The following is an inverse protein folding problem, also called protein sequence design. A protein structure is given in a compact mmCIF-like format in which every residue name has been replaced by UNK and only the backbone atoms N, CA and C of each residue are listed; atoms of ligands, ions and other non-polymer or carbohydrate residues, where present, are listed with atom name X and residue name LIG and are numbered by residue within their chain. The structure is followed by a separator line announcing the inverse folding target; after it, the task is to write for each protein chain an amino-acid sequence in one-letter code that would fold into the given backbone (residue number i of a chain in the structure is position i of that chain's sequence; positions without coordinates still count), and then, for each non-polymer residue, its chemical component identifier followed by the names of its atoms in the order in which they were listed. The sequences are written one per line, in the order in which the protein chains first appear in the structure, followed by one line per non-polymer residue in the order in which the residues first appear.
data_IF_744463413061
#
_entry.id   IF_744463413061
#
_cell.length_a   1.000
_cell.length_b   1.000
_cell.length_c   1.000
_cell.angle_alpha   90.00
_cell.angle_beta   90.00
_cell.angle_gamma   90.00
#
_symmetry.space_group_name_H-M   'P 1'
#
loop_
_entity.id
_entity.type
_entity.pdbx_description
1 polymer ?
#
# COMPACT_ATOMS: atom_id res chain seq x y z
N UNK A 1 -2.83 2.89 12.61
CA UNK A 1 -2.58 3.69 11.51
C UNK A 1 -2.99 2.87 10.24
N UNK A 2 -3.60 4.13 9.28
CA UNK A 2 -4.50 3.21 8.19
C UNK A 2 -4.13 2.49 7.18
N UNK A 3 -4.22 1.93 6.10
CA UNK A 3 -3.75 1.26 5.18
C UNK A 3 -4.68 1.37 3.96
N UNK A 4 -3.99 1.80 2.80
CA UNK A 4 -5.28 2.14 1.87
C UNK A 4 -4.37 0.72 0.60
N UNK A 5 -5.61 0.91 0.28
CA UNK A 5 -5.41 -0.09 -1.37
C UNK A 5 -6.71 0.60 -2.40
N UNK A 6 -5.97 0.32 -3.40
CA UNK A 6 -6.96 0.78 -4.60
C UNK A 6 -7.63 0.00 -5.55
N UNK A 7 -8.15 0.15 -5.89
CA UNK A 7 -9.19 -0.25 -7.04
C UNK A 7 -8.72 0.93 -8.52
N UNK A 8 -8.75 -0.33 -9.45
CA UNK A 8 -8.27 0.68 -10.72
C UNK A 8 -9.01 -0.15 -12.07
N UNK A 9 -9.94 0.90 -12.73
CA UNK A 9 -10.34 0.84 -13.74
C UNK A 9 -9.46 1.42 -15.16
N UNK A 10 -8.99 0.64 -15.83
CA UNK A 10 -9.07 1.30 -16.97
C UNK A 10 -9.85 1.50 -17.55
N UNK A 11 -10.12 3.05 -18.06
CA UNK A 11 -10.99 3.70 -18.71
C UNK A 11 -11.34 3.11 -20.23
N UNK A 12 -10.46 2.98 -21.23
CA UNK A 12 -10.72 2.64 -22.67
C UNK A 12 -10.62 0.75 -22.80
N UNK A 13 -10.13 0.09 -21.92
CA UNK A 13 -10.44 -1.21 -22.09
C UNK A 13 -10.61 -1.86 -21.10
N UNK A 14 -11.69 -1.34 -20.39
CA UNK A 14 -12.41 -1.73 -18.90
C UNK A 14 -11.59 -3.00 -17.99
N UNK A 15 -10.02 -3.15 -18.24
CA UNK A 15 -9.18 -4.18 -17.58
C UNK A 15 -9.14 -3.45 -15.93
N UNK A 16 -9.84 -3.94 -14.89
CA UNK A 16 -9.67 -3.89 -13.70
C UNK A 16 -8.33 -4.39 -12.78
N UNK A 17 -7.98 -3.32 -12.19
CA UNK A 17 -6.41 -3.81 -11.17
C UNK A 17 -6.93 -4.04 -9.84
N UNK A 18 -6.20 -4.37 -8.81
CA UNK A 18 -6.02 -4.22 -7.41
C UNK A 18 -4.82 -3.58 -7.10
N UNK A 19 -4.50 -2.41 -6.86
CA UNK A 19 -2.86 -2.11 -5.73
C UNK A 19 -3.40 -2.22 -4.35
N UNK A 20 -2.58 -3.40 -3.57
CA UNK A 20 -2.84 -4.09 -2.70
C UNK A 20 -4.24 -4.39 -2.10
N UNK A 21 -4.23 -5.43 -0.88
CA UNK A 21 -5.24 -5.90 -0.61
C UNK A 21 -5.43 -5.55 0.85
N UNK A 22 -5.01 -4.45 0.94
CA UNK A 22 -4.51 -4.34 3.01
C UNK A 22 -4.57 -5.97 3.99
N UNK A 23 -4.54 -5.38 4.99
CA UNK A 23 -4.58 -6.64 6.35
C UNK A 23 -5.60 -7.83 5.85
N UNK A 24 -5.49 -8.69 6.10
CA UNK A 24 -6.75 -9.83 5.68
C UNK A 24 -7.44 -9.77 7.33
N UNK A 25 -8.60 -9.96 7.01
CA UNK A 25 -9.87 -10.05 7.95
C UNK A 25 -9.57 -11.04 9.10
N UNK A 26 -9.11 -12.40 8.74
CA UNK A 26 -8.93 -13.45 9.33
C UNK A 26 -7.18 -13.93 9.61
N UNK A 27 -6.63 -12.61 10.22
CA UNK A 27 -4.75 -12.19 10.27
C UNK A 27 -3.85 -14.15 10.88
N UNK A 28 -4.97 -14.28 11.94
CA UNK A 28 -4.45 -15.47 12.72
C UNK A 28 -4.28 -16.48 12.03
N UNK A 29 -5.39 -16.61 9.91
CA UNK A 29 -4.74 -17.48 9.41
C UNK A 29 -3.53 -17.56 8.62
N UNK A 30 -2.41 -16.02 8.98
CA UNK A 30 -1.41 -15.86 8.22
C UNK A 30 -0.24 -17.02 8.82
N UNK A 31 0.67 -17.31 7.94
CA UNK A 31 2.05 -18.54 8.19
C UNK A 31 2.26 -18.33 9.51
N UNK A 32 3.05 -19.33 10.26
CA UNK A 32 3.08 -19.11 11.45
C UNK A 32 3.75 -17.80 11.85
N UNK A 33 4.90 -17.65 11.56
CA UNK A 33 5.71 -16.42 12.02
C UNK A 33 5.36 -15.30 11.77
N UNK A 34 4.18 -14.86 10.69
CA UNK A 34 3.47 -13.73 10.49
C UNK A 34 2.54 -13.41 11.26
N UNK A 35 1.58 -14.52 11.81
CA UNK A 35 0.87 -14.58 12.72
C UNK A 35 1.04 -14.44 14.04
N UNK A 36 2.74 -14.97 14.63
CA UNK A 36 3.18 -14.68 15.30
C UNK A 36 3.85 -12.97 15.64
N UNK A 37 4.39 -12.36 14.52
CA UNK A 37 4.38 -11.16 14.52
C UNK A 37 3.62 -10.26 14.77
N UNK A 38 2.19 -10.64 14.06
CA UNK A 38 0.56 -9.81 14.70
C UNK A 38 0.22 -9.57 15.46
N UNK A 39 0.09 -11.00 15.91
CA UNK A 39 -0.17 -11.13 17.89
C UNK A 39 1.13 -10.54 18.56
N UNK A 40 1.84 -10.60 18.20
CA UNK A 40 3.27 -9.79 19.57
C UNK A 40 2.97 -8.16 19.20
N UNK A 41 2.77 -7.61 18.14
CA UNK A 41 3.01 -5.92 17.98
C UNK A 41 2.11 -5.19 17.56
N UNK A 42 0.59 -6.31 17.32
CA UNK A 42 -0.75 -5.52 16.82
C UNK A 42 -1.51 -5.70 18.00
N UNK A 43 -1.45 -5.55 18.75
CA UNK A 43 -2.50 -6.02 19.72
C UNK A 43 -3.72 -5.24 19.53
N UNK A 44 -4.87 -6.39 19.61
CA UNK A 44 -6.07 -5.97 19.21
C UNK A 44 -6.62 -5.68 17.85
N UNK A 45 -5.82 -5.72 17.14
CA UNK A 45 -5.84 -5.86 15.89
C UNK A 45 -7.69 -5.96 15.48
N UNK A 46 -8.48 -5.61 14.87
CA UNK A 46 -9.55 -5.96 14.12
C UNK A 46 -10.18 -5.52 13.26
N UNK A 47 -10.30 -5.98 12.01
CA UNK A 47 -10.92 -6.29 10.58
C UNK A 47 -11.68 -6.78 10.39
N UNK A 48 -12.93 -5.59 10.17
CA UNK A 48 -14.24 -6.06 9.67
C UNK A 48 -14.48 -6.68 8.59
N UNK A 49 -13.91 -5.87 7.43
CA UNK A 49 -13.73 -6.07 6.18
C UNK A 49 -12.49 -6.34 5.70
N UNK A 50 -12.48 -6.97 4.79
CA UNK A 50 -11.15 -7.07 3.83
C UNK A 50 -11.34 -6.14 2.44
N UNK A 51 -10.28 -6.16 1.82
CA UNK A 51 -10.81 -5.47 0.74
C UNK A 51 -11.13 -5.55 -0.36
N UNK A 52 -11.31 -7.11 -0.79
CA UNK A 52 -12.61 -8.16 -1.28
C UNK A 52 -14.03 -7.79 -0.92
N UNK A 53 -14.01 -7.82 0.01
CA UNK A 53 -15.61 -7.82 0.75
C UNK A 53 -15.95 -6.20 0.48
N UNK A 54 -14.82 -5.00 0.39
CA UNK A 54 -15.33 -3.98 0.27
C UNK A 54 -15.56 -3.51 -1.40
N UNK A 55 -15.29 -3.90 -2.13
CA UNK A 55 -14.34 -3.95 -3.83
C UNK A 55 -16.03 -4.57 -4.26
N UNK A 56 -16.24 -5.95 -3.56
CA UNK A 56 -17.59 -6.29 -4.05
C UNK A 56 -18.71 -5.68 -3.30
N UNK A 57 -18.74 -4.86 -2.48
CA UNK A 57 -19.70 -4.76 -1.80
C UNK A 57 -20.30 -3.43 -2.25
N UNK A 58 -19.44 -2.72 -3.15
CA UNK A 58 -19.50 -1.50 -4.12
C UNK A 58 -19.63 -2.62 -5.38
N UNK A 59 -20.02 -3.57 -5.60
CA UNK A 59 -20.14 -3.75 -7.18
C UNK A 59 -19.51 -4.07 -7.95
N UNK A 60 -18.26 -4.30 -7.85
CA UNK A 60 -17.32 -5.06 -8.19
C UNK A 60 -17.15 -6.54 -8.50
N UNK A 61 -17.26 -7.28 -9.80
CA UNK A 61 -17.15 -7.78 -9.95
C UNK A 61 -16.08 -8.67 -9.96
N UNK A 62 -15.76 -9.81 -8.76
CA UNK A 62 -13.99 -10.33 -8.43
C UNK A 62 -13.45 -10.74 -9.72
N UNK A 63 -14.31 -11.71 -10.30
CA UNK A 63 -13.67 -12.70 -11.50
C UNK A 63 -13.53 -11.61 -12.74
N UNK A 64 -13.93 -10.07 -12.59
CA UNK A 64 -13.37 -9.04 -13.52
C UNK A 64 -11.84 -9.16 -13.44
N UNK A 65 -11.31 -8.88 -12.13
CA UNK A 65 -9.91 -8.55 -11.88
C UNK A 65 -8.46 -9.71 -12.57
N UNK A 66 -8.19 -8.46 -13.15
CA UNK A 66 -7.31 -9.07 -14.06
C UNK A 66 -5.69 -9.11 -13.39
N UNK A 67 -5.44 -8.07 -12.94
CA UNK A 67 -4.16 -8.34 -11.87
C UNK A 67 -4.29 -7.76 -10.37
N UNK A 68 -3.75 -7.82 -9.67
CA UNK A 68 -3.33 -7.70 -8.54
C UNK A 68 -1.54 -7.12 -8.67
N UNK A 69 -1.92 -5.71 -8.27
CA UNK A 69 -0.59 -5.01 -8.42
C UNK A 69 -0.05 -5.40 -6.73
N UNK A 70 1.21 -5.65 -6.02
CA UNK A 70 1.14 -5.84 -4.80
C UNK A 70 2.50 -4.67 -4.10
N UNK A 71 2.12 -3.95 -3.92
CA UNK A 71 3.19 -3.00 -3.49
C UNK A 71 4.50 -3.70 -2.88
N UNK A 72 4.06 -4.59 -1.95
CA UNK A 72 5.42 -5.44 -1.57
C UNK A 72 4.60 -7.01 -0.40
N UNK A 73 5.13 -7.60 0.57
CA UNK A 73 4.72 -8.51 1.04
C UNK A 73 4.76 -8.43 2.66
N UNK A 74 4.35 -7.14 2.61
CA UNK A 74 3.91 -7.10 4.50
C UNK A 74 2.36 -7.62 4.80
N UNK A 75 1.90 -7.72 6.08
CA UNK A 75 1.09 -8.37 6.36
C UNK A 75 -0.37 -7.85 5.82
N UNK A 76 0.18 -6.20 6.08
CA UNK A 76 -1.14 -5.16 6.00
C UNK A 76 -1.19 -4.60 4.92
N UNK A 77 -0.34 -4.94 3.89
CA UNK A 77 -0.31 -4.66 2.23
C UNK A 77 -1.28 -6.04 1.33
N UNK A 78 -0.59 -7.43 1.78
CA UNK A 78 -0.64 -8.68 1.12
C UNK A 78 -1.76 -9.18 1.18
N UNK A 79 -3.30 -9.13 1.98
CA UNK A 79 -4.02 -9.73 1.96
C UNK A 79 -4.21 -11.23 2.08
N UNK A 80 -4.83 -11.93 1.54
CA UNK A 80 -5.07 -13.38 0.69
C UNK A 80 -4.85 -13.45 -0.58
N UNK A 81 -4.29 -13.77 -1.35
CA UNK A 81 -3.88 -13.16 -2.69
C UNK A 81 -4.77 -14.98 -2.98
N UNK A 82 -4.85 -15.90 -2.33
CA UNK A 82 -5.81 -17.15 -2.69
C UNK A 82 -6.91 -16.88 -2.88
N UNK A 83 -7.49 -16.09 -2.15
CA UNK A 83 -8.88 -15.55 -2.46
C UNK A 83 -9.72 -15.32 -3.56
N UNK A 84 -8.65 -14.14 -4.30
CA UNK A 84 -9.10 -13.98 -5.58
C UNK A 84 -9.36 -15.12 -6.86
N UNK A 85 -9.48 -15.32 -7.89
CA UNK A 85 -9.76 -15.98 -9.16
C UNK A 85 -9.14 -16.58 -9.40
N UNK A 86 -8.45 -17.50 -10.06
CA UNK A 86 -7.17 -18.15 -10.33
C UNK A 86 -6.67 -17.40 -11.49
N UNK A 87 -7.68 -16.77 -12.33
CA UNK A 87 -7.27 -16.16 -13.59
C UNK A 87 -6.74 -14.83 -13.10
N UNK A 88 -6.86 -14.52 -11.52
CA UNK A 88 -5.74 -13.12 -11.75
C UNK A 88 -4.89 -13.21 -11.40
N UNK A 89 -3.54 -11.88 -12.05
CA UNK A 89 -2.07 -12.22 -12.24
C UNK A 89 -2.02 -11.41 -10.47
N UNK A 90 -0.85 -12.06 -10.02
CA UNK A 90 0.03 -11.22 -9.33
C UNK A 90 1.23 -10.61 -9.60
N UNK A 91 0.94 -9.29 -9.71
CA UNK A 91 2.49 -8.56 -10.32
C UNK A 91 3.05 -8.14 -9.20
N UNK A 92 4.03 -7.81 -8.85
CA UNK A 92 5.15 -8.24 -7.75
C UNK A 92 6.86 -6.95 -8.57
N UNK A 93 7.29 -6.80 -7.66
CA UNK A 93 8.63 -6.08 -7.84
C UNK A 93 9.39 -6.98 -7.59
N UNK A 94 10.92 -6.47 -8.06
CA UNK A 94 12.62 -7.26 -8.16
C UNK A 94 12.56 -8.38 -6.99
N UNK A 95 12.94 -9.50 -7.53
CA UNK A 95 13.32 -10.26 -6.33
C UNK A 95 12.11 -11.04 -5.39
N UNK A 96 10.90 -10.83 -5.74
CA UNK A 96 10.18 -11.37 -5.05
C UNK A 96 10.04 -12.55 -5.07
N UNK A 97 9.85 -13.44 -6.34
CA UNK A 97 10.01 -14.80 -6.43
C UNK A 97 11.26 -15.76 -6.20
N UNK A 98 12.37 -15.19 -6.04
CA UNK A 98 13.27 -15.73 -5.21
C UNK A 98 13.35 -15.40 -3.99
N UNK A 99 12.43 -14.52 -3.48
CA UNK A 99 12.93 -14.49 -1.64
C UNK A 99 11.70 -14.93 -0.99
N UNK A 100 10.59 -15.25 -1.89
CA UNK A 100 9.23 -16.04 -1.15
C UNK A 100 8.33 -16.80 -1.94
N UNK A 101 9.02 -17.07 -3.25
CA UNK A 101 8.52 -18.61 -3.63
C UNK A 101 9.57 -19.65 -3.45
N UNK A 102 9.38 -20.95 -3.52
CA UNK A 102 7.68 -21.25 -3.61
C UNK A 102 6.91 -20.71 -1.72
N UNK A 103 5.45 -20.76 -1.46
CA UNK A 103 4.72 -20.79 -0.23
C UNK A 103 5.24 -21.19 0.53
N UNK A 104 4.65 -21.19 1.90
CA UNK A 104 4.78 -22.51 2.91
C UNK A 104 3.78 -23.20 3.04
N UNK A 105 3.73 -24.31 3.32
CA UNK A 105 4.95 -24.80 3.72
C UNK A 105 6.23 -25.17 2.98
N UNK A 106 6.10 -25.20 2.20
CA UNK A 106 7.23 -25.74 1.10
C UNK A 106 8.52 -25.07 1.30
N UNK A 107 8.33 -23.41 1.58
CA UNK A 107 9.43 -23.13 2.04
C UNK A 107 9.07 -22.24 3.27
N UNK A 108 10.04 -22.84 4.66
CA UNK A 108 9.13 -22.48 5.87
C UNK A 108 9.49 -20.39 6.35
N UNK A 109 10.50 -19.86 5.75
CA UNK A 109 10.33 -18.45 5.83
C UNK A 109 9.78 -17.65 5.24
N UNK A 110 8.57 -18.38 3.90
CA UNK A 110 8.09 -17.78 3.41
C UNK A 110 7.03 -17.17 4.07
N UNK A 111 6.66 -15.73 3.78
CA UNK A 111 5.39 -15.19 4.68
C UNK A 111 3.95 -15.29 3.48
N UNK A 112 4.14 -15.96 2.64
CA UNK A 112 3.05 -16.01 1.90
C UNK A 112 2.49 -18.07 1.95
N UNK A 113 1.50 -18.25 2.06
CA UNK A 113 1.36 -19.63 1.70
C UNK A 113 1.30 -20.25 0.37
N UNK A 114 1.63 -21.13 -0.06
CA UNK A 114 1.41 -21.71 -1.31
C UNK A 114 0.14 -21.40 -2.09
N UNK A 115 -0.61 -21.45 -1.43
CA UNK A 115 -2.25 -21.78 -1.59
C UNK A 115 -2.31 -20.29 -2.56
N UNK A 116 -1.63 -19.07 -2.23
CA UNK A 116 -1.80 -17.80 -2.83
C UNK A 116 -1.03 -17.50 -4.08
N UNK A 117 -0.39 -18.65 -4.54
CA UNK A 117 0.52 -18.22 -5.98
C UNK A 117 0.04 -19.74 -6.77
N UNK A 118 -0.67 -20.74 -6.09
CA UNK A 118 -0.44 -22.14 -6.51
C UNK A 118 -1.77 -21.65 -7.63
N UNK A 119 -1.44 -22.37 -9.32
CA UNK A 119 -1.97 -22.44 -10.21
C UNK A 119 -2.50 -20.70 -11.04
N UNK A 120 -1.66 -20.17 -10.56
CA UNK A 120 -1.56 -18.64 -11.01
C UNK A 120 -0.13 -18.34 -11.28
N UNK A 121 -0.59 -16.99 -12.33
CA UNK A 121 0.65 -16.47 -12.59
C UNK A 121 1.06 -15.03 -11.80
N UNK A 122 2.48 -15.53 -11.65
CA UNK A 122 3.08 -14.35 -10.74
C UNK A 122 3.96 -13.58 -11.54
N UNK A 123 4.15 -12.46 -11.87
CA UNK A 123 4.60 -11.62 -12.96
C UNK A 123 5.40 -10.58 -12.16
N UNK A 124 7.12 -11.08 -12.03
CA UNK A 124 7.54 -10.04 -11.48
C UNK A 124 8.19 -8.90 -12.43
N UNK A 125 8.02 -7.64 -12.07
CA UNK A 125 8.55 -6.97 -13.00
C UNK A 125 9.62 -6.50 -12.98
N UNK A 126 10.75 -6.74 -14.60
CA UNK A 126 12.12 -6.55 -14.82
C UNK A 126 12.20 -4.77 -15.60
N UNK A 127 12.91 -4.37 -15.08
CA UNK A 127 13.13 -2.86 -14.76
C UNK A 127 14.58 -2.06 -15.77
N UNK A 128 14.40 -3.24 -17.06
CA UNK A 128 15.60 -3.16 -17.63
C UNK A 128 15.03 -2.29 -19.38
N UNK A 129 14.08 -2.04 -19.28
CA UNK A 129 13.44 -0.96 -20.91
C UNK A 129 14.41 0.62 -21.10
N UNK A 130 15.17 0.83 -19.38
CA UNK A 130 15.96 2.19 -19.18
C UNK A 130 14.28 2.99 -19.43
N UNK A 131 12.85 2.76 -19.37
CA UNK A 131 12.19 3.70 -19.10
C UNK A 131 12.52 4.38 -17.43
N UNK A 132 12.12 5.39 -17.33
CA UNK A 132 12.17 6.39 -15.87
C UNK A 132 10.94 7.97 -15.89
N UNK A 133 10.51 7.06 -14.91
CA UNK A 133 9.26 8.84 -14.76
C UNK A 133 10.08 9.33 -13.48
N UNK A 134 10.40 10.73 -13.35
CA UNK A 134 11.09 11.44 -12.60
C UNK A 134 12.85 10.52 -11.96
N UNK A 135 12.64 9.97 -11.06
CA UNK A 135 14.00 9.49 -10.66
C UNK A 135 14.18 8.07 -10.62
N UNK A 136 12.87 7.52 -10.46
CA UNK A 136 12.35 6.06 -10.30
C UNK A 136 12.61 5.08 -11.83
N UNK A 137 12.91 3.90 -12.12
CA UNK A 137 12.21 3.42 -12.75
C UNK A 137 11.41 2.74 -13.26
N UNK A 138 10.71 2.66 -14.26
CA UNK A 138 8.99 2.90 -14.65
C UNK A 138 9.11 1.37 -15.47
N UNK A 139 7.78 1.11 -15.18
CA UNK A 139 7.21 -0.25 -16.33
C UNK A 139 6.10 0.34 -17.11
N UNK A 140 5.61 1.09 -18.26
CA UNK A 140 4.30 1.14 -18.65
C UNK A 140 3.12 0.03 -18.45
N UNK A 141 2.66 -0.66 -17.56
CA UNK A 141 1.64 -1.27 -17.61
C UNK A 141 0.50 -1.56 -18.84
N UNK A 142 0.00 -0.33 -19.19
CA UNK A 142 -0.86 -0.83 -20.50
C UNK A 142 -0.13 -0.13 -21.86
N UNK A 143 1.21 -0.26 -21.48
CA UNK A 143 1.41 0.63 -23.09
C UNK A 143 0.96 2.20 -23.49
N UNK A 144 0.56 2.65 -22.53
CA UNK A 144 -0.16 3.52 -23.08
C UNK A 144 -0.21 4.98 -22.48
N UNK A 145 0.90 5.01 -21.72
CA UNK A 145 1.13 5.85 -20.40
C UNK A 145 -0.12 6.25 -19.23
N UNK A 146 -1.18 5.44 -19.08
CA UNK A 146 -2.10 5.53 -18.18
C UNK A 146 -1.88 5.09 -16.64
N UNK A 147 -0.63 3.77 -16.65
CA UNK A 147 -0.44 3.31 -15.20
C UNK A 147 1.02 3.16 -15.68
N UNK A 148 1.87 3.63 -14.81
CA UNK A 148 3.51 3.05 -14.60
C UNK A 148 3.59 2.33 -13.65
N UNK A 149 4.26 1.14 -13.47
CA UNK A 149 4.37 0.61 -11.99
C UNK A 149 6.24 0.91 -11.70
N UNK A 150 6.65 1.65 -10.89
CA UNK A 150 7.96 2.03 -10.19
C UNK A 150 8.76 1.25 -9.25
N UNK A 151 9.84 1.46 -9.72
CA UNK A 151 10.89 0.72 -8.95
C UNK A 151 11.13 1.52 -7.40
N UNK A 152 10.56 1.25 -6.48
CA UNK A 152 10.71 1.85 -5.27
C UNK A 152 11.69 1.09 -3.66
N UNK A 153 12.51 0.84 -4.45
CA UNK A 153 13.50 -0.34 -3.39
C UNK A 153 13.94 0.39 -1.97
N UNK A 154 14.06 -0.39 -1.04
CA UNK A 154 14.67 0.29 0.29
C UNK A 154 13.16 -0.18 1.16
N UNK A 155 12.31 -0.03 1.53
CA UNK A 155 11.94 -0.42 2.25
C UNK A 155 11.49 -2.30 2.55
N UNK A 156 11.42 -2.64 1.50
CA UNK A 156 11.31 -4.07 1.40
C UNK A 156 11.47 -4.88 0.43
N UNK A 157 11.75 -5.97 0.06
CA UNK A 157 12.74 -6.45 -1.13
C UNK A 157 11.68 -6.79 -2.31
N UNK A 158 11.37 -6.38 -3.19
CA UNK A 158 10.62 -6.01 -4.27
C UNK A 158 9.67 -5.09 -3.99
N UNK A 159 9.54 -3.99 -3.31
CA UNK A 159 8.85 -2.62 -3.14
C UNK A 159 8.59 -1.36 -4.38
N UNK A 160 7.13 -1.54 -4.66
CA UNK A 160 6.85 -1.38 -5.71
C UNK A 160 6.02 -0.13 -5.61
N UNK A 161 5.58 0.99 -5.98
CA UNK A 161 4.67 1.98 -6.03
C UNK A 161 4.27 2.02 -7.86
N UNK A 162 2.78 2.37 -7.87
CA UNK A 162 1.83 2.91 -8.88
C UNK A 162 2.11 4.91 -9.33
N UNK A 163 1.99 5.21 -10.79
CA UNK A 163 1.30 6.29 -10.80
C UNK A 163 0.09 6.10 -11.97
N UNK A 164 -0.76 6.67 -11.20
CA UNK A 164 -1.47 6.43 -12.44
C UNK A 164 -2.82 7.82 -12.62
N UNK A 165 -2.49 8.11 -14.32
CA UNK A 165 -3.24 8.73 -14.79
C UNK A 165 -4.87 8.93 -14.21
N UNK A 166 -5.51 10.35 -13.55
CA UNK A 166 -6.67 10.13 -13.29
C UNK A 166 -7.36 11.60 -14.17
N UNK A 167 -6.70 12.41 -14.88
CA UNK A 167 -7.19 13.01 -15.91
C UNK A 167 -6.36 12.95 -17.23
N UNK A 168 -6.32 14.02 -18.13
CA UNK A 168 -5.23 13.95 -19.06
C UNK A 168 -4.16 14.40 -18.93
N UNK A 169 -3.90 14.98 -17.68
CA UNK A 169 -3.07 15.81 -16.74
C UNK A 169 -2.38 15.76 -15.31
N UNK A 170 -3.36 14.96 -14.74
CA UNK A 170 -3.18 14.75 -13.78
C UNK A 170 -2.80 12.96 -13.02
N UNK A 171 -2.25 13.26 -12.06
CA UNK A 171 -2.13 11.44 -11.58
C UNK A 171 -2.24 11.64 -9.81
N UNK A 172 -2.17 10.54 -9.86
CA UNK A 172 -2.14 9.89 -8.01
C UNK A 172 -1.03 8.75 -8.25
N UNK A 173 0.02 9.04 -7.23
CA UNK A 173 0.76 7.81 -6.82
C UNK A 173 0.58 6.97 -6.08
N UNK A 174 0.59 6.27 -5.98
CA UNK A 174 0.40 5.43 -4.54
C UNK A 174 1.28 4.68 -4.68
N UNK A 175 1.84 4.84 -3.28
CA UNK A 175 2.94 5.04 -2.49
C UNK A 175 3.27 3.76 -2.21
N UNK A 176 2.23 3.21 -1.47
CA UNK A 176 2.51 1.90 -0.69
C UNK A 176 3.37 2.58 1.06
N UNK A 177 3.94 1.23 1.15
CA UNK A 177 4.62 1.74 2.65
C UNK A 177 6.08 3.05 2.20
N UNK A 178 5.89 3.85 0.99
CA UNK A 178 7.17 4.69 0.95
C UNK A 178 6.27 5.77 1.49
N UNK A 179 7.83 6.48 2.38
CA UNK A 179 7.71 7.59 3.38
C UNK A 179 7.36 9.15 3.36
N UNK A 180 7.01 9.62 3.18
CA UNK A 180 7.40 11.20 2.90
C UNK A 180 8.67 11.74 3.79
N UNK A 181 9.06 10.72 5.24
CA UNK A 181 9.50 11.79 6.41
C UNK A 181 10.70 10.43 5.71
N UNK A 182 12.25 11.09 6.81
CA UNK A 182 13.48 10.16 6.53
C UNK A 182 12.86 8.46 7.78
N UNK A 183 12.93 7.80 7.00
CA UNK A 183 12.90 6.44 7.88
C UNK A 183 13.64 6.38 8.40
N UNK A 184 13.11 5.58 10.23
CA UNK A 184 14.23 4.98 11.29
C UNK A 184 15.26 4.24 10.92
N UNK A 185 16.38 4.86 11.26
CA UNK A 185 17.69 3.81 11.19
C UNK A 185 17.62 2.87 12.48
N UNK A 186 16.92 2.79 13.60
CA UNK A 186 16.94 2.21 14.55
C UNK A 186 16.56 0.78 14.10
N UNK A 187 16.77 -0.29 15.49
CA UNK A 187 17.34 -1.66 15.20
C UNK A 187 15.57 -1.92 15.28
N UNK A 188 14.65 -1.53 15.79
CA UNK A 188 13.04 -1.69 15.02
C UNK A 188 12.54 -1.35 14.17
N UNK A 189 13.20 -1.05 13.12
CA UNK A 189 12.73 -0.34 11.95
C UNK A 189 12.66 -1.06 10.93
N UNK A 190 11.22 -0.73 10.07
CA UNK A 190 10.99 -1.55 9.51
C UNK A 190 11.26 -1.50 7.93
N UNK A 191 12.26 -1.40 7.55
CA UNK A 191 12.93 -0.50 6.52
C UNK A 191 14.59 -1.62 6.10
N UNK A 192 14.30 -2.62 5.28
CA UNK A 192 15.21 -3.26 5.01
C UNK A 192 16.76 -2.72 4.67
N UNK A 193 16.85 -2.05 4.37
CA UNK A 193 18.02 -0.94 3.65
C UNK A 193 17.46 0.32 3.58
N UNK A 194 17.63 0.97 4.93
CA UNK A 194 17.35 2.07 5.31
C UNK A 194 18.39 3.52 3.93
N UNK A 195 19.23 3.04 3.49
CA UNK A 195 20.50 3.78 2.63
C UNK A 195 19.58 4.50 0.86
N UNK A 196 19.48 3.08 0.74
CA UNK A 196 18.60 3.15 -0.50
C UNK A 196 17.11 3.67 -0.22
N UNK A 197 16.44 2.89 0.98
CA UNK A 197 15.11 3.97 1.27
C UNK A 197 15.05 5.54 1.47
N UNK A 198 16.02 5.92 1.77
CA UNK A 198 16.77 7.64 1.78
C UNK A 198 16.55 7.89 0.39
N UNK A 199 16.83 7.12 -0.52
CA UNK A 199 17.32 7.80 -2.04
C UNK A 199 16.20 7.60 -2.42
N UNK A 200 15.34 6.26 -2.48
CA UNK A 200 13.79 6.46 -3.31
C UNK A 200 12.65 7.68 -2.06
N UNK A 201 13.03 7.86 -0.71
CA UNK A 201 12.51 9.02 -0.32
C UNK A 201 12.74 10.47 -1.45
N UNK A 202 13.78 10.50 -1.51
CA UNK A 202 14.47 11.73 -1.69
C UNK A 202 13.64 12.06 -3.61
N UNK A 203 13.55 10.58 -3.88
CA UNK A 203 12.81 10.73 -5.60
C UNK A 203 11.61 10.77 -5.52
N UNK A 204 10.78 11.14 -4.30
CA UNK A 204 9.41 11.13 -4.32
C UNK A 204 8.90 13.18 -3.99
N UNK A 205 10.01 13.67 -3.62
CA UNK A 205 10.21 14.75 -3.23
C UNK A 205 10.03 15.68 -4.71
N UNK A 206 10.50 15.17 -6.24
CA UNK A 206 9.71 15.82 -7.61
C UNK A 206 8.33 15.75 -7.63
N UNK A 207 7.21 14.33 -7.37
CA UNK A 207 6.66 14.04 -7.25
C UNK A 207 5.78 14.66 -6.73
N UNK A 208 6.15 15.23 -5.29
CA UNK A 208 4.81 16.08 -3.87
C UNK A 208 5.36 17.08 -4.71
N UNK A 209 5.98 17.66 -5.10
CA UNK A 209 6.62 19.26 -5.63
C UNK A 209 5.44 19.58 -7.16
N UNK A 210 4.90 18.47 -7.71
CA UNK A 210 4.26 19.06 -8.75
C UNK A 210 2.70 18.99 -8.55
N UNK A 211 2.31 20.08 -8.65
CA UNK A 211 0.64 20.57 -8.44
C UNK A 211 -0.46 19.81 -9.49
N UNK A 212 0.46 18.86 -10.29
CA UNK A 212 -0.21 17.79 -11.25
C UNK A 212 -0.14 16.08 -10.50
N UNK A 213 0.52 16.10 -9.54
CA UNK A 213 0.23 14.44 -8.91
C UNK A 213 -0.18 14.68 -7.39
N UNK A 214 -0.63 13.96 -7.11
CA UNK A 214 -1.23 13.45 -5.51
C UNK A 214 -0.68 12.55 -4.73
N UNK A 215 -0.16 12.40 -4.03
CA UNK A 215 0.70 11.30 -3.23
C UNK A 215 -0.33 11.40 -2.19
N UNK A 216 -0.08 9.49 -2.52
CA UNK A 216 -1.26 8.79 -1.44
C UNK A 216 -0.78 7.26 -0.77
N UNK A 217 0.32 7.64 0.28
CA UNK A 217 0.90 6.17 0.61
C UNK A 217 0.07 5.78 1.83
N UNK A 218 0.26 4.67 1.60
CA UNK A 218 -1.02 3.87 2.82
C UNK A 218 -1.11 4.18 4.12
N UNK A 219 0.12 4.98 4.77
CA UNK A 219 -0.43 5.01 6.46
C UNK A 219 -0.05 6.55 6.74
N UNK A 220 -0.46 7.47 5.65
CA UNK A 220 -1.03 8.85 5.74
C UNK A 220 -2.78 8.66 6.72
N UNK A 221 -2.66 9.69 7.27
CA UNK A 221 -3.86 9.89 8.19
C UNK A 221 -4.77 10.76 7.68
N UNK A 222 -3.87 11.65 6.92
CA UNK A 222 -4.71 13.05 6.22
C UNK A 222 -5.93 12.48 5.14
N UNK A 223 -5.36 11.59 4.38
CA UNK A 223 -6.53 11.31 3.59
C UNK A 223 -8.02 10.98 3.91
N UNK A 224 -7.97 9.82 4.89
CA UNK A 224 -9.30 9.87 5.72
C UNK A 224 -10.01 11.06 6.34
N UNK A 225 -9.58 12.02 6.47
CA UNK A 225 -10.33 13.69 6.37
C UNK A 225 -10.93 14.04 5.05
N UNK A 226 -9.82 13.84 3.77
CA UNK A 226 -10.01 14.83 2.74
C UNK A 226 -10.41 13.63 1.81
N UNK A 227 -10.66 12.59 1.14
CA UNK A 227 -10.75 12.06 0.62
C UNK A 227 -12.39 11.36 0.38
N UNK A 228 -12.74 11.27 -0.68
CA UNK A 228 -13.90 10.05 -1.08
C UNK A 228 -13.68 9.08 -1.14
N UNK A 229 -13.65 7.68 -0.22
CA UNK A 229 -13.53 7.04 -0.22
C UNK A 229 -14.81 5.74 -0.92
N UNK A 230 -13.79 4.46 -1.92
CA UNK A 230 -14.76 3.76 -2.47
C UNK A 230 -15.93 3.44 -1.90
N UNK A 231 -17.34 3.41 -2.89
CA UNK A 231 -17.41 3.52 -4.62
C UNK A 231 -17.08 4.74 -5.05
N UNK A 232 -16.83 6.07 -4.53
CA UNK A 232 -16.43 7.02 -5.07
C UNK A 232 -15.06 7.11 -5.47
N UNK A 233 -14.48 8.21 -6.62
CA UNK A 233 -13.65 8.04 -7.47
C UNK A 233 -12.49 9.11 -7.17
N UNK A 234 -11.29 8.70 -7.24
CA UNK A 234 -9.95 9.56 -6.50
C UNK A 234 -9.68 10.53 -8.58
N UNK A 235 -10.89 10.18 -9.34
CA UNK A 235 -10.50 11.54 -10.29
C UNK A 235 -10.92 12.62 -10.36
N UNK A 236 -10.35 13.28 -11.18
CA UNK A 236 -10.08 15.33 -10.72
C UNK A 236 -9.97 15.42 -9.54
N UNK A 237 -9.27 14.87 -8.31
CA UNK A 237 -8.69 15.13 -7.09
C UNK A 237 -8.30 16.46 -7.06
N UNK A 238 -7.63 16.72 -8.24
CA UNK A 238 -6.67 18.60 -7.98
C UNK A 238 -8.19 19.54 -8.28
N UNK A 239 -9.46 19.10 -8.85
CA UNK A 239 -10.48 20.05 -9.00
C UNK A 239 -11.42 20.06 -7.65
N UNK A 240 -11.13 19.04 -6.90
CA UNK A 240 -11.35 18.86 -5.71
C UNK A 240 -10.73 19.30 -4.44
N UNK A 241 -9.71 19.91 -4.41
CA UNK A 241 -8.59 20.81 -4.13
C UNK A 241 -7.80 19.90 -2.99
N UNK A 242 -7.82 18.18 -3.41
CA UNK A 242 -7.45 17.08 -2.28
C UNK A 242 -5.82 17.72 -1.96
N UNK A 243 -4.94 17.70 -2.74
CA UNK A 243 -3.56 17.88 -2.90
C UNK A 243 -3.30 19.07 -1.74
N UNK A 244 -3.87 20.12 -1.84
CA UNK A 244 -3.81 21.30 -1.39
C UNK A 244 -4.88 20.89 -0.01
N UNK A 245 -5.85 20.16 0.68
CA UNK A 245 -6.39 20.14 1.53
C UNK A 245 -5.69 18.59 2.15
N UNK A 246 -4.99 18.16 1.67
CA UNK A 246 -4.04 16.90 2.71
C UNK A 246 -3.17 17.40 2.83
N UNK A 247 -2.06 18.22 1.97
CA UNK A 247 -0.83 18.75 2.08
C UNK A 247 -0.19 18.92 3.53
N UNK A 248 0.86 18.20 3.84
CA UNK A 248 1.15 18.33 5.25
C UNK A 248 0.02 17.95 6.36
N UNK A 249 -0.95 17.33 6.28
CA UNK A 249 -1.74 16.85 6.95
C UNK A 249 -1.14 16.24 8.33
N UNK A 250 -0.51 15.13 8.37
CA UNK A 250 0.75 15.26 9.29
C UNK A 250 1.16 16.39 10.52
N UNK A 251 1.52 17.36 10.03
CA UNK A 251 1.41 18.45 11.03
C UNK A 251 0.42 18.73 12.13
N UNK A 252 -0.51 17.84 11.43
CA UNK A 252 -1.69 18.61 12.86
C UNK A 252 -1.83 17.61 13.92
N UNK A 253 -1.14 16.75 14.01
CA UNK A 253 -0.87 15.50 14.68
C UNK A 253 0.51 15.77 15.50
N UNK A 254 1.30 17.06 15.10
CA UNK A 254 2.18 17.23 15.89
C UNK A 254 1.65 18.22 17.16
N UNK A 255 1.93 18.50 18.13
CA UNK A 255 1.48 19.16 19.18
C UNK A 255 1.88 20.52 19.07
N UNK A 256 1.03 21.55 18.82
CA UNK A 256 1.55 22.92 19.25
C UNK A 256 1.17 23.57 19.96
N UNK A 257 1.29 24.16 21.37
CA UNK A 257 1.52 24.76 22.45
C UNK A 257 1.20 24.08 23.11
N UNK A 258 1.27 22.69 23.61
CA UNK A 258 0.96 21.49 23.99
C UNK A 258 -0.51 20.67 23.49
N UNK A 259 -1.12 21.22 22.04
CA UNK A 259 -2.22 20.93 21.86
C UNK A 259 -2.43 20.46 20.39
N UNK A 260 -2.97 19.13 20.00
CA UNK A 260 -2.77 18.67 18.82
C UNK A 260 -4.30 19.11 18.13
N UNK A 261 -4.15 19.69 17.20
CA UNK A 261 -5.65 20.04 16.29
C UNK A 261 -6.00 19.54 15.37
N UNK A 262 -5.73 17.83 15.51
CA UNK A 262 -6.52 16.51 15.16
C UNK A 262 -6.56 15.81 16.36
N UNK A 263 -7.81 15.02 16.96
CA UNK A 263 -7.42 14.73 17.80
C UNK A 263 -6.88 13.32 17.38
N UNK A 264 -6.28 12.19 18.46
CA UNK A 264 -5.72 11.11 18.35
C UNK A 264 -6.54 10.11 18.40
N UNK A 265 -6.10 9.69 16.67
CA UNK A 265 -6.84 8.59 15.64
C UNK A 265 -6.75 7.32 17.15
N UNK A 266 -5.46 7.04 17.73
CA UNK A 266 -5.13 6.21 18.85
C UNK A 266 -5.33 6.26 19.78
N UNK A 267 -5.64 7.05 21.34
CA UNK A 267 -5.51 7.33 22.30
C UNK A 267 -4.35 6.44 23.16
N UNK A 268 -3.97 5.43 22.94
CA UNK A 268 -3.77 4.63 23.75
C UNK A 268 -3.25 2.89 23.28
N UNK A 269 -2.28 2.25 24.16
CA UNK A 269 -2.24 0.88 23.74
C UNK A 269 -3.92 0.27 24.57
N UNK A 270 -4.32 -0.93 23.91
CA UNK A 270 -5.31 -1.38 24.26
C UNK A 270 -5.34 -3.00 24.22
N UNK A 271 -5.96 -4.09 25.33
CA UNK A 271 -5.54 -5.47 25.11
C UNK A 271 -6.53 -6.01 24.13
N UNK A 272 -6.48 -7.24 24.16
CA UNK A 272 -7.46 -8.67 23.77
C UNK A 272 -8.54 -7.97 23.81
N UNK A 273 -8.67 -7.74 24.98
CA UNK A 273 -10.57 -7.12 24.96
C UNK A 273 -10.73 -6.20 24.72
N UNK A 274 -10.17 -5.10 24.38
CA UNK A 274 -10.54 -4.07 24.10
C UNK A 274 -10.48 -2.66 25.07
N UNK A 275 -9.46 -3.55 26.07
CA UNK A 275 -9.67 -2.77 27.17
C UNK A 275 -7.98 -1.64 27.26
N UNK A 276 -8.50 -0.40 27.20
CA UNK A 276 -7.13 0.34 27.68
C UNK A 276 -6.12 -0.23 28.57
N UNK A 277 -5.51 -0.40 28.27
CA UNK A 277 -4.02 -0.71 28.75
C UNK A 277 -2.94 0.72 29.28
N UNK A 278 -2.74 1.19 28.36
CA UNK A 278 -1.53 2.80 28.42
C UNK A 278 -2.25 3.83 27.47
N UNK A 279 -2.15 5.01 28.48
CA UNK A 279 -2.71 6.35 27.61
C UNK A 279 -1.15 6.62 26.59
N UNK A 280 -1.65 7.38 25.34
CA UNK A 280 -0.71 7.89 24.68
C UNK A 280 -0.44 9.49 25.49
N UNK A 281 0.86 9.19 26.51
CA UNK A 281 0.92 10.63 26.68
C UNK A 281 2.15 11.35 25.08
N UNK A 282 1.12 12.27 25.23
CA UNK A 282 1.86 13.58 24.43
C UNK A 282 2.31 14.65 25.20
N UNK A 283 3.42 14.29 26.04
CA UNK A 283 3.73 15.49 26.74
C UNK A 283 4.98 15.69 26.17
#
# INVERSE_FOLDING_TARGET
MPTFSFYIEHQTSKRQLLFDLGARKDWENHVPHIKTLVSGHVPGIRISENVLDIVANGGVNLDGIEALILSHWHFDHCGAPSQLPKGTRVVVGPRFKESFLPGYPAREDSPFHEADFKDREVVEISFDTGLKIGQYQAYDYFADGSLFILNVPGHAIGHISALVRTTPDTFVFLGGDQPFLRPSSGPNSFYADHATSMKSVDALIEFDANPNVLIAIAHDPAPLDVFDFFPSTMNNWKAKGWKESSHWGFLSELPYNGTCVRGQRVDGLYDSKGSKIRGMSIE
#
